data_IF_498149553700
#
_entry.id   IF_498149553700
#
_cell.length_a   1.000
_cell.length_b   1.000
_cell.length_c   1.000
_cell.angle_alpha   90.00
_cell.angle_beta   90.00
_cell.angle_gamma   90.00
#
_symmetry.space_group_name_H-M   'P 1'
#
loop_
_entity.id
_entity.type
_entity.pdbx_description
1 polymer ?
#
# COMPACT_ATOMS: atom_id res chain seq x y z
N UNK A 1 43.95 -27.94 -64.36
CA UNK A 1 42.83 -26.34 -63.63
C UNK A 1 41.85 -26.72 -62.30
N UNK A 2 42.66 -26.83 -61.24
CA UNK A 2 42.05 -27.08 -60.25
C UNK A 2 40.81 -25.99 -59.22
N UNK A 3 39.50 -26.32 -58.94
CA UNK A 3 38.30 -25.33 -58.85
C UNK A 3 38.58 -25.24 -57.26
N UNK A 4 38.77 -24.19 -57.01
CA UNK A 4 38.40 -24.09 -55.62
C UNK A 4 37.15 -23.60 -55.08
N UNK A 5 36.44 -24.31 -54.36
CA UNK A 5 35.41 -24.54 -53.74
C UNK A 5 35.44 -24.02 -52.63
N UNK A 6 34.52 -22.30 -52.25
CA UNK A 6 34.88 -21.45 -51.02
C UNK A 6 33.83 -21.77 -50.46
N UNK A 7 33.68 -22.55 -49.11
CA UNK A 7 32.68 -22.77 -48.61
C UNK A 7 32.25 -21.11 -46.78
N UNK A 8 31.48 -20.64 -48.13
CA UNK A 8 30.74 -19.57 -46.90
C UNK A 8 29.97 -20.48 -45.88
N UNK A 9 30.86 -20.27 -44.64
CA UNK A 9 29.96 -20.46 -43.25
C UNK A 9 29.33 -18.84 -43.07
N UNK A 10 27.62 -19.24 -42.85
CA UNK A 10 26.90 -17.91 -42.76
C UNK A 10 27.09 -18.65 -40.98
N UNK A 11 27.67 -17.81 -39.70
CA UNK A 11 27.07 -17.79 -38.21
C UNK A 11 26.16 -16.76 -38.22
N UNK A 12 24.86 -17.22 -38.37
CA UNK A 12 23.63 -16.52 -37.42
C UNK A 12 23.80 -16.49 -35.84
N UNK A 13 24.00 -15.24 -35.23
CA UNK A 13 24.05 -15.70 -34.01
C UNK A 13 22.09 -16.17 -33.99
N UNK A 14 22.31 -17.18 -32.92
CA UNK A 14 20.77 -17.79 -32.33
C UNK A 14 20.38 -16.71 -30.80
N UNK A 15 19.64 -15.77 -31.84
CA UNK A 15 19.03 -14.61 -30.68
C UNK A 15 18.19 -15.63 -29.84
N UNK A 16 18.74 -16.06 -28.65
CA UNK A 16 17.58 -16.39 -27.16
C UNK A 16 16.68 -15.88 -26.71
N UNK A 17 15.99 -15.86 -27.71
CA UNK A 17 14.65 -15.05 -26.86
C UNK A 17 14.20 -15.56 -25.51
N UNK A 18 14.85 -15.14 -24.13
CA UNK A 18 14.22 -15.74 -23.08
C UNK A 18 12.52 -15.68 -23.24
N UNK A 19 11.62 -16.86 -22.83
CA UNK A 19 10.78 -17.01 -22.90
C UNK A 19 10.30 -16.31 -21.50
N UNK A 20 9.52 -15.12 -22.10
CA UNK A 20 8.55 -14.29 -20.87
C UNK A 20 7.94 -14.87 -20.15
N UNK A 21 8.54 -15.39 -18.89
CA UNK A 21 7.11 -16.56 -18.57
C UNK A 21 5.81 -15.54 -18.26
N UNK A 22 4.93 -15.98 -19.06
CA UNK A 22 3.44 -15.62 -19.23
C UNK A 22 2.38 -15.59 -18.01
N UNK A 23 2.64 -16.89 -17.16
CA UNK A 23 2.00 -17.75 -16.03
C UNK A 23 2.47 -16.35 -14.76
N UNK A 24 1.14 -15.67 -14.69
CA UNK A 24 1.17 -14.98 -12.75
C UNK A 24 0.77 -15.81 -11.78
N UNK A 25 1.38 -15.95 -10.99
CA UNK A 25 1.08 -16.15 -9.54
C UNK A 25 0.39 -15.38 -8.65
N UNK A 26 -0.15 -14.99 -7.69
CA UNK A 26 -0.97 -14.16 -7.15
C UNK A 26 -0.38 -14.70 -5.90
N UNK A 27 -0.32 -13.61 -4.72
CA UNK A 27 0.61 -14.01 -3.47
C UNK A 27 -0.56 -13.06 -2.59
N UNK A 28 -1.05 -13.70 -1.46
CA UNK A 28 -1.56 -12.68 -0.41
C UNK A 28 -0.78 -12.33 1.08
N UNK A 29 -1.28 -12.34 1.98
CA UNK A 29 -0.83 -11.54 3.15
C UNK A 29 0.00 -12.60 4.17
N UNK A 30 0.60 -13.48 3.20
CA UNK A 30 1.93 -14.76 4.11
C UNK A 30 2.90 -13.98 3.23
N UNK A 31 3.17 -13.33 2.43
CA UNK A 31 4.33 -12.87 1.44
C UNK A 31 4.28 -11.24 1.47
N UNK A 32 3.97 -10.89 2.11
CA UNK A 32 4.22 -9.57 2.55
C UNK A 32 3.93 -8.50 4.05
N UNK A 33 4.72 -7.67 4.42
CA UNK A 33 4.45 -7.36 5.71
C UNK A 33 2.83 -6.20 5.39
N UNK A 34 2.15 -5.89 6.53
CA UNK A 34 1.71 -4.53 6.98
C UNK A 34 2.07 -3.18 7.22
N UNK A 35 2.02 -2.34 7.02
CA UNK A 35 3.12 -0.95 7.75
C UNK A 35 1.90 -0.28 8.21
N UNK A 36 2.38 0.82 8.97
CA UNK A 36 1.22 1.95 8.89
C UNK A 36 0.22 1.66 10.02
N UNK A 37 0.34 0.46 11.00
CA UNK A 37 -0.18 0.33 11.71
C UNK A 37 0.78 -0.65 13.26
N UNK A 38 -0.02 -0.36 14.30
CA UNK A 38 0.65 -0.57 15.93
C UNK A 38 -0.03 -1.58 16.37
N UNK A 39 -1.58 -2.22 15.94
CA UNK A 39 -2.69 -3.50 16.16
C UNK A 39 -2.05 -4.47 15.61
N UNK A 40 -1.58 -4.91 16.35
CA UNK A 40 -1.72 -6.57 15.67
C UNK A 40 -2.64 -7.44 14.80
N UNK A 41 -2.34 -7.71 13.44
CA UNK A 41 -3.57 -8.40 13.07
C UNK A 41 -3.87 -9.15 13.56
N UNK A 42 -4.42 -10.00 14.56
CA UNK A 42 -4.55 -11.07 15.20
C UNK A 42 -5.92 -10.45 16.00
N UNK A 43 -5.45 -8.83 16.82
CA UNK A 43 -6.86 -8.04 17.13
C UNK A 43 -7.76 -7.52 16.45
N UNK A 44 -8.07 -7.51 15.26
CA UNK A 44 -8.00 -6.76 13.96
C UNK A 44 -9.62 -7.44 13.60
N UNK A 45 -10.72 -7.14 13.10
CA UNK A 45 -11.73 -8.00 12.16
C UNK A 45 -11.17 -8.05 10.99
N UNK A 46 -10.49 -6.97 10.23
CA UNK A 46 -9.55 -7.32 9.27
C UNK A 46 -7.96 -6.90 9.22
N UNK A 47 -7.01 -8.03 8.62
CA UNK A 47 -6.08 -7.27 8.49
C UNK A 47 -5.63 -5.78 8.49
N UNK A 48 -6.77 -5.29 7.29
CA UNK A 48 -6.55 -3.89 7.12
C UNK A 48 -7.23 -2.88 7.75
N UNK A 49 -7.63 -3.39 8.63
CA UNK A 49 -8.67 -2.25 9.71
C UNK A 49 -7.37 -1.26 10.45
N UNK A 50 -8.04 -0.27 10.85
CA UNK A 50 -7.06 0.40 11.62
C UNK A 50 -6.90 0.47 13.05
N UNK A 51 -8.28 0.08 13.42
CA UNK A 51 -8.67 0.04 14.96
C UNK A 51 -8.80 -1.67 15.25
N UNK A 52 -8.44 -1.76 16.45
CA UNK A 52 -8.66 -3.49 17.30
C UNK A 52 -10.24 -3.83 17.14
N UNK A 53 -10.42 -4.97 16.73
CA UNK A 53 -12.07 -5.72 16.85
C UNK A 53 -12.64 -5.16 18.17
N UNK A 54 -11.74 -5.33 19.38
CA UNK A 54 -12.74 -4.64 20.50
C UNK A 54 -13.00 -3.01 20.61
N UNK A 55 -12.63 -2.45 19.87
CA UNK A 55 -13.16 -0.93 20.08
C UNK A 55 -14.74 -0.85 18.90
N UNK A 56 -14.93 -1.59 18.55
CA UNK A 56 -16.32 -1.67 18.12
C UNK A 56 -17.62 -0.80 19.05
N UNK A 57 -17.56 -1.43 19.87
CA UNK A 57 -18.33 -1.16 21.15
C UNK A 57 -17.95 0.33 22.05
N UNK A 58 -16.64 0.40 21.82
CA UNK A 58 -15.98 1.01 22.84
C UNK A 58 -15.62 2.85 22.06
N UNK A 59 -15.59 3.39 20.85
CA UNK A 59 -15.64 4.09 20.39
C UNK A 59 -17.02 4.83 19.04
N UNK A 60 -17.10 5.95 18.85
CA UNK A 60 -19.00 6.06 18.42
C UNK A 60 -18.94 5.19 16.97
N UNK A 61 -20.07 5.02 16.71
CA UNK A 61 -20.17 3.87 15.35
C UNK A 61 -19.42 5.11 14.11
N UNK A 62 -19.50 5.81 14.03
CA UNK A 62 -18.64 6.78 12.58
C UNK A 62 -17.29 6.90 12.74
N UNK A 63 -17.00 6.67 13.64
CA UNK A 63 -15.20 6.51 14.06
C UNK A 63 -15.11 4.92 14.10
N UNK A 64 -16.01 4.10 14.24
CA UNK A 64 -15.98 2.69 13.58
C UNK A 64 -15.61 2.44 12.26
N UNK A 65 -16.75 2.74 11.35
CA UNK A 65 -16.85 2.65 10.06
C UNK A 65 -15.55 3.27 9.79
N UNK A 66 -15.60 4.65 10.00
CA UNK A 66 -14.06 5.24 8.89
C UNK A 66 -12.76 4.41 9.25
N UNK A 67 -12.89 3.44 10.68
CA UNK A 67 -11.71 2.56 11.00
C UNK A 67 -11.60 1.95 10.19
N UNK A 68 -12.24 1.71 9.37
CA UNK A 68 -12.38 -0.07 8.26
C UNK A 68 -12.14 0.81 6.65
N UNK A 69 -11.93 1.60 6.88
CA UNK A 69 -10.93 2.30 5.83
C UNK A 69 -9.29 2.32 5.99
N UNK A 70 -8.92 2.36 4.97
CA UNK A 70 -7.40 1.37 5.05
C UNK A 70 -6.27 2.82 4.90
N UNK A 71 -6.66 4.03 5.27
CA UNK A 71 -5.79 5.17 5.49
C UNK A 71 -4.78 4.89 5.95
N UNK A 72 -3.20 5.29 5.42
CA UNK A 72 -2.35 5.22 5.85
C UNK A 72 -1.55 3.97 5.93
N UNK A 73 -2.04 2.62 6.01
CA UNK A 73 -1.62 1.01 5.73
C UNK A 73 -0.96 0.86 4.39
N UNK A 74 -0.06 0.74 4.57
CA UNK A 74 1.05 -0.32 3.08
C UNK A 74 1.49 -1.80 3.40
N UNK A 75 1.32 -2.26 2.15
CA UNK A 75 1.80 -3.77 2.05
C UNK A 75 3.51 -3.39 1.76
N UNK A 76 4.83 -4.35 2.19
CA UNK A 76 5.54 -4.54 1.81
C UNK A 76 6.39 -5.86 1.53
N UNK A 77 7.36 -5.32 0.36
CA UNK A 77 7.56 -6.84 -0.10
C UNK A 77 8.86 -6.72 -1.28
N UNK A 78 9.54 -8.00 -1.21
CA UNK A 78 10.84 -7.99 -1.72
C UNK A 78 10.66 -8.66 -2.89
N UNK A 79 10.91 -8.57 -4.37
CA UNK A 79 10.43 -9.61 -5.36
C UNK A 79 11.58 -9.46 -6.58
N UNK A 80 12.26 -10.36 -7.48
CA UNK A 80 12.67 -10.40 -8.52
C UNK A 80 12.15 -10.37 -9.75
N UNK A 81 10.82 -10.47 -9.61
CA UNK A 81 9.65 -9.97 -10.75
C UNK A 81 10.40 -9.10 -11.64
N UNK A 82 9.99 -9.18 -13.31
CA UNK A 82 10.00 -8.05 -13.81
C UNK A 82 8.96 -7.43 -14.28
N UNK A 83 7.99 -8.03 -13.57
CA UNK A 83 6.48 -7.52 -13.41
C UNK A 83 5.67 -7.71 -12.12
N UNK A 84 5.02 -6.44 -11.99
CA UNK A 84 3.87 -6.49 -10.64
C UNK A 84 2.80 -6.40 -11.03
N UNK A 85 1.79 -7.10 -11.09
CA UNK A 85 0.14 -7.07 -11.03
C UNK A 85 0.04 -6.83 -9.53
N UNK A 86 -1.37 -6.26 -9.52
CA UNK A 86 -2.14 -5.95 -7.82
C UNK A 86 -3.20 -6.93 -8.01
N UNK A 87 -4.11 -7.49 -7.49
CA UNK A 87 -5.32 -7.60 -7.70
C UNK A 87 -6.14 -7.34 -6.31
N UNK A 88 -6.82 -6.32 -6.05
CA UNK A 88 -7.76 -6.11 -4.77
C UNK A 88 -8.99 -6.03 -4.86
N UNK A 89 -9.69 -5.91 -3.46
CA UNK A 89 -11.28 -6.40 -3.57
C UNK A 89 -11.45 -4.82 -2.20
N UNK A 90 -11.89 -3.99 -2.61
CA UNK A 90 -13.00 -3.06 -1.65
C UNK A 90 -14.10 -3.41 -1.08
N UNK A 91 -14.24 -3.13 0.47
CA UNK A 91 -15.47 -2.76 1.30
C UNK A 91 -16.34 -2.22 0.15
N UNK A 92 -16.37 -1.01 -0.08
CA UNK A 92 -17.47 -0.17 -0.05
C UNK A 92 -17.55 0.44 -1.71
N UNK A 93 -16.80 0.17 -2.45
CA UNK A 93 -16.73 0.74 -3.62
C UNK A 93 -17.77 2.17 -3.75
N UNK A 94 -17.84 2.89 -3.30
CA UNK A 94 -18.05 4.48 -3.34
C UNK A 94 -17.70 5.35 -4.07
N UNK A 95 -17.74 6.55 -4.35
CA UNK A 95 -16.97 7.82 -4.98
C UNK A 95 -17.48 8.72 -4.59
N UNK A 96 -17.02 9.99 -4.68
CA UNK A 96 -17.24 11.10 -4.06
C UNK A 96 -17.13 12.03 -5.03
N UNK A 97 -18.16 13.13 -4.98
CA UNK A 97 -17.63 14.32 -6.08
C UNK A 97 -16.62 15.05 -6.02
N UNK A 98 -15.76 15.39 -4.92
CA UNK A 98 -14.56 16.09 -4.58
C UNK A 98 -13.65 15.37 -4.27
N UNK A 99 -13.23 14.25 -4.36
CA UNK A 99 -12.43 13.28 -4.79
C UNK A 99 -12.13 12.37 -5.32
N UNK A 100 -11.28 12.13 -6.34
CA UNK A 100 -10.97 10.89 -7.68
C UNK A 100 -11.16 9.78 -6.78
N UNK A 101 -11.56 8.59 -7.55
CA UNK A 101 -11.80 7.30 -6.98
C UNK A 101 -10.35 6.80 -6.90
N UNK A 102 -9.21 6.92 -7.63
CA UNK A 102 -8.07 6.42 -7.41
C UNK A 102 -7.74 6.94 -5.59
N UNK A 103 -7.94 7.79 -5.38
CA UNK A 103 -7.97 8.47 -3.92
C UNK A 103 -8.54 7.83 -2.86
N UNK A 104 -9.50 7.48 -3.47
CA UNK A 104 -10.56 6.91 -2.55
C UNK A 104 -10.34 5.49 -2.11
N UNK A 105 -10.09 4.88 -3.47
CA UNK A 105 -10.19 3.27 -3.36
C UNK A 105 -9.13 2.48 -4.14
N UNK A 106 -8.45 3.04 -5.41
CA UNK A 106 -6.74 3.01 -5.66
C UNK A 106 -5.97 2.09 -4.66
N UNK A 107 -4.98 2.03 -5.40
CA UNK A 107 -2.98 1.51 -4.47
C UNK A 107 -2.58 2.37 -5.32
N UNK A 108 -1.48 2.99 -4.61
CA UNK A 108 -0.22 3.17 -5.10
C UNK A 108 1.22 2.48 -4.67
N UNK A 109 2.09 2.29 -6.01
CA UNK A 109 3.25 1.38 -5.77
C UNK A 109 4.56 2.36 -6.17
N UNK A 110 4.95 2.22 -5.04
CA UNK A 110 6.86 2.50 -4.59
C UNK A 110 7.77 1.51 -5.40
N UNK A 111 8.94 1.77 -5.26
CA UNK A 111 10.20 1.33 -5.55
C UNK A 111 10.72 2.16 -4.61
N UNK A 112 12.01 1.51 -3.50
CA UNK A 112 12.69 1.70 -3.24
C UNK A 112 14.54 1.46 -3.98
N UNK A 113 14.65 3.03 -3.88
CA UNK A 113 16.08 3.08 -4.48
C UNK A 113 16.84 4.08 -4.12
N UNK A 114 18.58 3.88 -3.89
CA UNK A 114 19.42 4.22 -2.78
C UNK A 114 18.44 4.58 -1.56
N UNK A 115 17.36 3.96 -0.71
CA UNK A 115 16.97 4.51 0.05
C UNK A 115 15.84 5.13 0.10
N UNK A 116 15.53 5.58 -0.76
CA UNK A 116 14.43 6.53 -1.81
C UNK A 116 12.94 5.87 -1.93
N UNK A 117 11.81 6.12 -1.78
CA UNK A 117 10.96 5.70 -2.67
C UNK A 117 10.16 6.22 -3.67
N UNK A 118 10.70 5.80 -4.70
CA UNK A 118 10.11 6.50 -6.22
C UNK A 118 8.95 5.67 -6.44
N UNK A 119 8.15 6.75 -6.74
CA UNK A 119 6.62 6.65 -7.58
C UNK A 119 6.94 5.89 -8.70
N UNK A 120 5.95 4.84 -9.07
CA UNK A 120 6.24 3.66 -10.18
C UNK A 120 4.51 4.11 -10.82
N UNK A 121 3.66 3.87 -10.26
CA UNK A 121 2.09 3.79 -10.41
C UNK A 121 1.00 3.71 -9.82
N UNK A 122 -0.21 3.81 -10.32
CA UNK A 122 -1.69 3.87 -9.67
C UNK A 122 -2.40 2.67 -9.98
N UNK A 123 -2.79 1.77 -9.19
CA UNK A 123 -3.56 1.01 -9.54
C UNK A 123 -4.98 1.32 -9.32
N UNK A 124 -5.48 1.72 -11.02
CA UNK A 124 -6.81 2.32 -10.86
C UNK A 124 -8.29 1.55 -10.61
N UNK A 125 -9.19 1.97 -9.41
CA UNK A 125 -10.10 0.59 -9.30
C UNK A 125 -11.39 1.26 -10.16
N UNK A 126 -12.37 -0.21 -10.79
CA UNK A 126 -12.86 -0.11 -11.84
C UNK A 126 -14.44 -0.62 -10.95
N UNK A 127 -14.46 -1.28 -9.80
CA UNK A 127 -14.94 -1.92 -8.89
C UNK A 127 -15.24 -2.58 -7.63
N UNK A 128 -15.83 -3.27 -7.28
CA UNK A 128 -15.15 -4.24 -6.16
C UNK A 128 -14.15 -5.06 -6.14
N UNK A 129 -13.95 -5.40 -7.59
CA UNK A 129 -12.73 -6.75 -7.82
C UNK A 129 -12.09 -5.59 -8.69
N UNK A 130 -10.87 -5.70 -8.42
CA UNK A 130 -9.76 -5.07 -9.09
C UNK A 130 -8.73 -5.50 -9.34
N UNK A 131 -8.30 -5.40 -10.95
CA UNK A 131 -6.42 -5.95 -11.04
C UNK A 131 -5.88 -5.13 -12.00
N UNK A 132 -4.73 -4.91 -11.84
CA UNK A 132 -3.95 -4.05 -12.38
C UNK A 132 -2.49 -4.04 -13.09
N UNK A 133 -2.07 -4.21 -13.97
CA UNK A 133 -0.43 -4.22 -13.85
C UNK A 133 0.03 -3.07 -13.58
N UNK A 134 1.12 -3.07 -12.35
CA UNK A 134 1.33 -1.51 -11.74
C UNK A 134 2.95 -1.20 -12.81
N UNK A 135 3.81 -2.24 -12.99
CA UNK A 135 5.28 -2.36 -13.91
C UNK A 135 5.08 -3.76 -14.31
N UNK A 136 5.96 -3.03 -15.55
CA UNK A 136 6.73 -4.28 -15.83
C UNK A 136 8.05 -4.15 -17.12
N UNK A 137 8.71 -4.73 -17.30
CA UNK A 137 10.10 -4.54 -18.10
C UNK A 137 11.10 -4.40 -16.97
N UNK A 138 11.09 -4.94 -15.74
CA UNK A 138 11.95 -5.01 -14.85
C UNK A 138 13.01 -5.32 -15.07
N UNK A 139 14.27 -5.18 -14.69
CA UNK A 139 15.66 -6.45 -14.21
C UNK A 139 15.15 -7.21 -13.52
N UNK A 140 15.17 -8.86 -13.31
CA UNK A 140 15.23 -9.92 -12.91
C UNK A 140 16.23 -9.89 -11.40
N UNK A 141 16.25 -8.80 -10.42
CA UNK A 141 16.97 -8.32 -9.44
C UNK A 141 15.88 -8.23 -8.32
N UNK A 142 16.24 -8.53 -7.04
CA UNK A 142 15.66 -8.33 -6.16
C UNK A 142 15.27 -6.80 -5.80
N UNK A 143 13.83 -6.21 -5.56
CA UNK A 143 13.71 -5.19 -5.68
C UNK A 143 12.40 -5.15 -4.38
N UNK A 144 12.78 -3.88 -3.46
CA UNK A 144 12.15 -3.89 -2.74
C UNK A 144 11.10 -2.85 -2.78
N UNK A 145 9.43 -3.06 -2.78
CA UNK A 145 8.22 -2.29 -3.19
C UNK A 145 7.74 -2.15 -2.04
N UNK A 146 6.41 -1.01 -2.25
CA UNK A 146 5.37 -0.58 -1.26
C UNK A 146 3.96 -0.25 -1.74
N UNK A 147 3.35 -0.70 -1.51
CA UNK A 147 2.10 -0.44 -2.28
C UNK A 147 0.68 0.10 -0.82
N UNK A 148 0.67 1.37 -1.24
CA UNK A 148 -0.23 2.34 -0.22
C UNK A 148 -1.46 1.78 -0.62
N UNK A 149 -2.27 1.55 0.59
CA UNK A 149 -3.50 1.24 0.09
C UNK A 149 -4.75 2.63 0.21
N UNK A 150 -6.05 2.48 -0.05
CA UNK A 150 -6.77 3.23 -0.17
C UNK A 150 -6.91 3.99 1.15
N UNK A 151 -7.63 5.64 1.10
CA UNK A 151 -8.05 6.52 1.81
C UNK A 151 -9.01 6.32 2.71
N UNK A 152 -9.90 5.99 1.77
CA UNK A 152 -11.12 6.62 2.09
C UNK A 152 -12.57 4.93 1.99
N UNK A 153 -11.67 4.15 1.21
CA UNK A 153 -11.95 3.15 1.39
C UNK A 153 -11.72 1.40 2.20
N UNK A 154 -12.05 0.46 2.76
CA UNK A 154 -11.36 -0.88 3.14
C UNK A 154 -10.99 -1.74 2.12
N UNK A 155 -9.82 -2.43 2.54
CA UNK A 155 -9.49 -3.25 1.93
C UNK A 155 -9.99 -4.72 2.58
N UNK A 156 -10.97 -5.64 1.44
CA UNK A 156 -11.25 -6.76 1.92
C UNK A 156 -10.05 -7.99 1.44
N UNK A 157 -9.14 -7.91 1.19
CA UNK A 157 -8.42 -8.51 0.22
C UNK A 157 -7.45 -7.63 -0.61
N UNK A 158 -6.09 -8.40 -0.66
CA UNK A 158 -4.93 -7.70 -1.59
C UNK A 158 -3.79 -8.92 -2.08
N UNK A 159 -3.47 -9.33 -3.32
CA UNK A 159 -2.69 -9.85 -3.83
C UNK A 159 -1.96 -9.60 -4.84
N UNK A 160 -0.51 -10.19 -4.92
CA UNK A 160 0.51 -9.04 -5.59
C UNK A 160 0.79 -10.65 -6.65
N UNK A 161 0.64 -9.83 -8.15
CA UNK A 161 0.58 -11.42 -9.27
C UNK A 161 2.21 -10.84 -9.63
N UNK A 162 3.05 -11.89 -9.39
CA UNK A 162 4.31 -12.10 -10.39
C UNK A 162 4.42 -13.16 -11.40
N UNK A 163 5.32 -13.17 -11.93
CA UNK A 163 6.22 -14.29 -12.74
C UNK A 163 6.13 -15.74 -12.17
N UNK A 164 5.94 -16.68 -12.75
CA UNK A 164 6.01 -18.00 -11.79
C UNK A 164 7.22 -18.62 -11.93
N UNK A 165 8.21 -18.03 -12.47
CA UNK A 165 9.85 -18.32 -11.93
C UNK A 165 10.63 -17.10 -11.24
N UNK A 166 9.91 -16.39 -10.84
CA UNK A 166 9.74 -15.55 -10.00
C UNK A 166 9.64 -15.74 -8.69
N UNK A 167 10.45 -14.70 -7.12
CA UNK A 167 10.42 -14.91 -6.10
C UNK A 167 9.55 -13.86 -5.40
N UNK A 168 9.01 -13.88 -4.20
CA UNK A 168 8.28 -12.95 -3.28
C UNK A 168 8.96 -13.35 -2.03
N UNK A 169 9.23 -12.32 -1.55
CA UNK A 169 9.94 -12.54 0.34
C UNK A 169 8.66 -11.17 0.95
N UNK A 170 8.62 -11.20 2.50
CA UNK A 170 8.27 -10.56 3.22
C UNK A 170 9.77 -9.42 3.08
N UNK A 171 9.51 -8.10 3.23
CA UNK A 171 10.20 -7.21 3.37
C UNK A 171 10.68 -7.43 4.95
N UNK A 172 11.91 -6.76 5.28
CA UNK A 172 12.51 -6.58 6.65
C UNK A 172 11.54 -5.44 7.34
N UNK A 173 11.08 -5.66 8.37
CA UNK A 173 10.20 -4.94 9.51
C UNK A 173 10.97 -3.67 9.54
N UNK A 174 10.73 -2.14 9.82
CA UNK A 174 11.12 -1.31 10.33
C UNK A 174 11.33 -1.25 12.18
N UNK A 175 12.05 -1.15 12.65
CA UNK A 175 12.35 -1.25 13.91
C UNK A 175 12.40 0.28 14.21
N UNK A 176 12.30 0.97 13.91
CA UNK A 176 12.15 2.65 14.16
C UNK A 176 11.10 2.94 14.57
N UNK A 177 11.06 3.76 16.16
CA UNK A 177 9.64 4.05 16.58
C UNK A 177 8.82 5.18 15.58
N UNK A 178 7.29 5.00 14.92
CA UNK A 178 6.61 5.27 14.46
C UNK A 178 5.80 7.28 14.59
N UNK A 179 5.72 7.56 13.87
CA UNK A 179 4.88 8.71 14.19
C UNK A 179 3.29 8.23 14.17
N UNK A 180 3.06 8.85 14.92
CA UNK A 180 1.56 8.58 14.97
C UNK A 180 0.74 9.88 14.79
N UNK A 181 -0.63 10.17 13.84
CA UNK A 181 -1.30 10.87 13.56
C UNK A 181 -2.52 10.48 14.33
N UNK A 182 -3.27 11.61 14.46
CA UNK A 182 -4.66 11.26 15.53
C UNK A 182 -5.49 12.94 15.22
N UNK A 183 -6.41 12.61 13.98
CA UNK A 183 -7.13 13.90 13.35
C UNK A 183 -8.48 13.92 12.41
N UNK A 184 -8.40 14.55 11.57
CA UNK A 184 -9.61 14.83 10.60
C UNK A 184 -9.64 14.10 9.43
N UNK A 185 -10.65 14.33 8.54
CA UNK A 185 -9.94 14.20 7.16
C UNK A 185 -8.72 14.79 6.70
N UNK A 186 -8.46 15.45 7.18
CA UNK A 186 -7.07 16.39 6.45
C UNK A 186 -5.84 14.80 6.79
N UNK A 187 -5.88 14.39 8.01
CA UNK A 187 -4.94 13.67 8.11
C UNK A 187 -5.38 12.06 7.85
N UNK A 188 -6.48 11.90 7.36
CA UNK A 188 -7.02 10.71 6.83
C UNK A 188 -6.25 10.70 5.49
N UNK A 189 -6.60 12.01 4.56
CA UNK A 189 -5.94 11.85 3.58
C UNK A 189 -7.01 12.60 2.34
N UNK A 190 -7.84 12.95 3.25
CA UNK A 190 -9.28 13.64 2.19
C UNK A 190 -8.64 14.87 0.96
N UNK A 191 -9.20 14.63 -0.33
CA UNK A 191 -8.57 14.81 -1.60
C UNK A 191 -7.43 14.88 -2.00
N UNK A 192 -6.81 13.92 -1.20
CA UNK A 192 -5.36 13.12 -2.31
C UNK A 192 -5.95 12.49 -3.48
N UNK A 193 -5.25 12.95 -4.39
CA UNK A 193 -5.61 12.19 -6.03
C UNK A 193 -5.42 10.47 -6.16
N UNK A 194 -4.19 9.78 -5.04
CA UNK A 194 -4.25 8.97 -4.94
C UNK A 194 -3.61 8.60 -3.71
N UNK A 195 -3.53 7.31 -3.07
CA UNK A 195 -2.80 6.98 -1.44
C UNK A 195 -1.55 7.61 -1.21
N UNK A 196 -0.53 7.36 -2.15
CA UNK A 196 0.52 7.90 -1.89
C UNK A 196 0.67 9.53 -1.50
N UNK A 197 -0.13 10.32 -1.78
CA UNK A 197 -0.33 11.45 -1.78
C UNK A 197 -1.17 12.61 -0.70
N UNK A 198 -1.35 11.26 0.28
CA UNK A 198 -1.60 12.04 1.35
C UNK A 198 -0.69 11.80 2.04
N UNK A 199 -0.23 13.33 2.76
CA UNK A 199 0.63 13.78 3.61
C UNK A 199 1.04 13.23 4.35
N UNK A 200 0.04 12.04 4.86
CA UNK A 200 0.93 11.00 6.09
C UNK A 200 2.25 9.94 5.29
N UNK A 201 1.27 9.57 4.13
CA UNK A 201 2.17 8.92 3.24
C UNK A 201 3.45 9.43 2.71
N UNK A 202 3.12 10.94 2.53
CA UNK A 202 4.35 11.40 1.67
C UNK A 202 5.70 11.74 3.32
N UNK A 203 5.12 12.00 4.24
CA UNK A 203 5.87 11.72 5.57
C UNK A 203 6.53 10.45 5.60
N UNK A 204 5.99 9.49 5.62
CA UNK A 204 6.58 8.12 5.48
C UNK A 204 7.55 7.95 4.40
N UNK A 205 7.34 8.04 3.46
CA UNK A 205 8.69 7.34 2.70
C UNK A 205 9.67 8.67 2.86
N UNK A 206 9.20 9.94 3.01
CA UNK A 206 10.57 11.11 3.43
C UNK A 206 11.45 10.76 4.00
N UNK A 207 11.00 9.91 5.23
CA UNK A 207 11.69 10.08 6.48
C UNK A 207 11.82 8.12 6.47
N UNK A 208 11.67 7.69 5.88
CA UNK A 208 11.63 5.60 6.00
C UNK A 208 11.04 5.29 7.23
N UNK A 209 9.91 5.62 7.37
CA UNK A 209 9.15 5.51 8.79
C UNK A 209 7.59 5.34 8.97
N UNK A 210 7.49 4.13 9.64
CA UNK A 210 5.97 3.81 10.19
C UNK A 210 5.70 5.45 10.44
N UNK A 211 4.06 5.59 9.69
CA UNK A 211 3.67 6.32 9.69
C UNK A 211 1.54 5.86 10.37
N UNK A 212 1.40 6.06 11.72
CA UNK A 212 0.68 5.40 11.94
C UNK A 212 -0.74 6.73 11.72
N UNK A 213 -2.06 6.20 10.98
CA UNK A 213 -2.76 6.98 10.73
C UNK A 213 -4.41 6.68 11.24
N UNK A 214 -4.62 7.53 12.31
CA UNK A 214 -5.66 7.98 13.19
C UNK A 214 -6.64 8.67 12.43
N UNK A 215 -6.67 9.31 11.24
CA UNK A 215 -7.42 10.42 11.13
C UNK A 215 -9.07 9.86 10.71
N UNK A 216 -10.06 10.35 11.12
CA UNK A 216 -11.64 10.44 11.18
C UNK A 216 -11.96 11.22 10.56
N UNK A 217 -12.75 11.34 9.45
CA UNK A 217 -13.06 12.53 8.57
C UNK A 217 -14.83 12.61 9.43
N UNK A 218 -14.55 14.11 9.37
CA UNK A 218 -15.46 14.98 10.29
C UNK A 218 -15.67 14.23 11.64
N UNK A 219 -15.02 13.43 12.06
CA UNK A 219 -14.87 12.40 13.42
C UNK A 219 -13.53 12.22 14.18
N UNK A 220 -12.70 13.29 13.94
CA UNK A 220 -11.42 13.58 14.47
C UNK A 220 -11.53 14.33 15.50
N UNK A 221 -12.38 14.21 16.91
CA UNK A 221 -12.61 14.92 18.47
C UNK A 221 -12.27 14.95 19.43
N UNK A 222 -11.09 14.01 19.43
CA UNK A 222 -10.40 14.16 20.77
C UNK A 222 -10.90 13.23 21.83
N UNK A 223 -11.35 12.22 21.21
CA UNK A 223 -11.85 11.30 22.26
C UNK A 223 -11.07 10.57 22.71
N UNK A 224 -11.65 10.39 24.01
CA UNK A 224 -10.72 9.53 25.12
C UNK A 224 -10.32 8.29 24.63
N UNK A 225 -10.95 7.09 24.04
CA UNK A 225 -10.83 5.76 23.65
C UNK A 225 -9.03 6.13 22.90
N UNK A 226 -9.97 6.65 21.76
CA UNK A 226 -8.63 6.72 20.82
C UNK A 226 -7.01 7.57 21.62
N UNK A 227 -6.89 8.51 22.19
CA UNK A 227 -6.33 9.22 23.25
C UNK A 227 -5.55 7.95 24.17
N UNK A 228 -6.18 6.91 24.60
CA UNK A 228 -6.05 6.04 25.62
C UNK A 228 -5.30 4.98 24.45
N UNK A 229 -5.52 4.53 23.45
CA UNK A 229 -5.21 3.62 22.30
C UNK A 229 -3.72 4.71 21.77
N UNK A 230 -3.33 5.57 21.63
CA UNK A 230 -2.06 6.09 21.23
C UNK A 230 -1.31 6.30 22.02
N UNK A 231 -1.90 6.62 23.61
CA UNK A 231 -0.86 6.69 24.87
C UNK A 231 0.29 5.57 25.27
N UNK A 232 -0.51 4.47 25.18
CA UNK A 232 0.47 3.03 24.45
C UNK A 232 1.51 2.86 23.75
N UNK A 233 1.41 3.38 22.80
CA UNK A 233 2.07 4.01 21.40
C UNK A 233 3.66 4.32 22.33
N UNK A 234 4.60 3.97 21.71
CA UNK A 234 6.49 4.44 21.95
C UNK A 234 6.74 4.87 20.84
N UNK A 235 5.89 5.98 20.47
CA UNK A 235 6.10 6.77 19.29
C UNK A 235 7.29 8.02 19.24
N UNK A 236 7.86 7.83 18.29
CA UNK A 236 9.28 9.43 18.04
C UNK A 236 7.86 10.71 17.98
N UNK A 237 6.83 10.73 17.66
CA UNK A 237 6.33 12.29 17.69
C UNK A 237 5.06 11.46 17.43
N UNK A 238 3.75 12.19 18.11
CA UNK A 238 2.67 12.30 18.03
C UNK A 238 2.23 13.85 17.42
N UNK A 239 1.14 13.68 16.44
CA UNK A 239 0.43 14.85 15.88
C UNK A 239 -0.74 14.39 15.74
N UNK A 240 -1.60 15.97 16.39
CA UNK A 240 -2.90 15.71 16.48
C UNK A 240 -3.25 17.43 16.29
N UNK A 241 -4.11 16.63 15.03
CA UNK A 241 -5.05 17.51 13.95
C UNK A 241 -6.55 17.52 14.36
N UNK A 242 -7.12 17.44 15.43
CA UNK A 242 -8.78 17.11 15.49
C UNK A 242 -9.25 18.65 15.75
N UNK A 243 -8.79 19.87 15.57
CA UNK A 243 -9.23 20.97 15.94
C UNK A 243 -11.10 21.28 14.59
N UNK A 244 -10.40 20.84 13.42
CA UNK A 244 -11.69 21.09 12.69
C UNK A 244 -13.07 20.54 12.46
N UNK A 245 -13.02 19.41 13.61
CA UNK A 245 -13.80 18.70 14.16
C UNK A 245 -14.45 19.18 15.59
N UNK A 246 -14.16 19.55 16.20
CA UNK A 246 -14.38 19.98 17.79
C UNK A 246 -15.58 20.96 17.49
N UNK A 247 -16.68 20.43 17.61
CA UNK A 247 -17.38 21.51 17.56
C UNK A 247 -17.94 22.04 19.36
N UNK A 248 -18.04 23.53 19.02
CA UNK A 248 -17.95 24.35 20.21
C UNK A 248 -19.40 24.14 21.02
N UNK A 249 -19.31 24.46 22.25
CA UNK A 249 -20.51 22.99 23.15
C UNK A 249 -21.80 24.63 22.82
#
# INVERSE_FOLDING_TARGET
MIKYLLSVILFTPAVLFSQIDTETVYYGKDYFIIEGTIIPVSEKESPYDRLPASYKDIVREPVWDLSKSSAGLAIRFVTDSPYIKVKWEVLNNFSMNHMPDTGIKGVDLYYKNNNEWQYINTGRPKGFKNQYTLIENMSNEFKEFKIFLPLYDGVKNIEIGIGSSSSIEKAKNNDKQPIVFYGTSITQGGCASRPGMAHTNIISRKLDLDVVNFGFSGNGRMEQPIAELISNVDAKLYIIECLPNMISP
#
